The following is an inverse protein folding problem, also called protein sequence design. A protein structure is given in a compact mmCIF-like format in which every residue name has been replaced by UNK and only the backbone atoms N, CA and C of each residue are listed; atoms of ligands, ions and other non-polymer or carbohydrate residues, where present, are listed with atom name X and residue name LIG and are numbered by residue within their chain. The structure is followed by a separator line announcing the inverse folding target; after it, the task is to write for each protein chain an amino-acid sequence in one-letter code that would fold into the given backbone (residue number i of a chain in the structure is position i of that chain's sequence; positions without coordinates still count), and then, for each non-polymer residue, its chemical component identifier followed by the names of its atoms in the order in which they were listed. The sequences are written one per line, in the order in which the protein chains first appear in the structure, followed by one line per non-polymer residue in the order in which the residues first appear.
data_IF_426942637274
#
_entry.id   IF_426942637274
#
_cell.length_a   1.000
_cell.length_b   1.000
_cell.length_c   1.000
_cell.angle_alpha   90.00
_cell.angle_beta   90.00
_cell.angle_gamma   90.00
#
_symmetry.space_group_name_H-M   'P 1'
#
loop_
_entity.id
_entity.type
_entity.pdbx_description
1 polymer ?
#
# COMPACT_ATOMS: atom_id res chain seq x y z
N UNK A 1 -2.78 10.20 20.06
CA UNK A 1 -2.14 9.16 19.43
C UNK A 1 -0.79 9.80 18.07
N UNK A 2 0.05 9.15 17.98
CA UNK A 2 1.25 9.86 16.89
C UNK A 2 0.22 8.85 15.79
N UNK A 3 0.31 9.59 14.65
CA UNK A 3 0.38 8.84 13.59
C UNK A 3 1.40 8.94 12.32
N UNK A 4 2.38 7.18 12.82
CA UNK A 4 3.40 8.12 12.13
C UNK A 4 3.47 7.48 11.01
N UNK A 5 3.92 8.15 9.82
CA UNK A 5 3.97 7.47 7.95
C UNK A 5 5.17 7.34 7.96
N UNK A 6 4.86 6.31 6.87
CA UNK A 6 5.64 5.59 6.33
C UNK A 6 5.94 5.82 4.83
N UNK A 7 7.55 5.78 4.38
CA UNK A 7 7.54 6.15 2.71
C UNK A 7 7.41 4.58 2.12
N UNK A 8 7.04 4.58 1.16
CA UNK A 8 6.79 3.73 -0.13
C UNK A 8 7.92 2.49 0.41
N UNK A 9 9.68 3.11 0.46
CA UNK A 9 10.45 1.78 0.83
C UNK A 9 10.01 1.71 1.95
N UNK A 10 10.13 2.23 3.43
CA UNK A 10 9.81 1.94 4.49
C UNK A 10 8.53 0.65 4.64
N UNK A 11 7.54 1.15 4.03
CA UNK A 11 5.82 0.36 3.81
C UNK A 11 6.09 -1.08 2.90
N UNK A 12 6.92 -0.75 2.21
CA UNK A 12 7.55 -2.13 1.34
C UNK A 12 8.24 -3.61 1.96
N UNK A 13 8.97 -2.32 3.20
CA UNK A 13 9.67 -3.64 4.11
C UNK A 13 9.04 -4.23 5.24
N UNK A 14 7.94 -3.26 5.53
CA UNK A 14 6.75 -3.76 6.31
C UNK A 14 6.19 -4.76 6.34
N UNK A 15 5.39 -4.70 4.76
CA UNK A 15 4.99 -5.57 4.33
C UNK A 15 5.92 -6.50 3.87
N UNK A 16 6.75 -6.83 3.82
CA UNK A 16 7.74 -7.87 3.38
C UNK A 16 7.47 -7.94 1.74
N UNK A 17 7.69 -7.13 0.98
CA UNK A 17 7.69 -6.91 -0.71
C UNK A 17 8.26 -6.13 -1.48
N UNK A 18 8.15 -6.56 -2.38
CA UNK A 18 9.45 -6.10 -2.87
C UNK A 18 8.91 -4.53 -3.69
N UNK A 19 10.04 -3.41 -3.39
CA UNK A 19 8.86 -1.88 -3.38
C UNK A 19 8.76 -1.53 -4.98
N UNK A 20 9.20 -2.20 -6.41
CA UNK A 20 8.33 -2.16 -7.21
C UNK A 20 6.99 -2.74 -7.23
N UNK A 21 6.68 -3.97 -6.77
CA UNK A 21 5.48 -4.59 -6.36
C UNK A 21 4.56 -3.79 -5.70
N UNK A 22 5.11 -2.83 -4.48
CA UNK A 22 3.75 -1.88 -3.69
C UNK A 22 4.15 -0.99 -4.28
N UNK A 23 4.76 -0.69 -5.30
CA UNK A 23 4.47 0.75 -6.28
C UNK A 23 3.61 0.69 -7.06
N UNK A 24 3.29 -1.01 -7.57
CA UNK A 24 2.45 -1.22 -8.54
C UNK A 24 0.76 -1.56 -7.83
N UNK A 25 0.80 -1.30 -6.52
CA UNK A 25 -0.59 -1.66 -5.78
C UNK A 25 -1.06 -0.18 -4.78
N UNK A 26 -0.11 0.29 -4.68
CA UNK A 26 -0.37 1.86 -4.72
C UNK A 26 -1.18 2.27 -5.31
N UNK A 27 -0.65 2.39 -6.84
CA UNK A 27 -0.92 2.95 -8.49
C UNK A 27 -1.90 2.45 -8.69
N UNK A 28 -2.65 1.13 -8.64
CA UNK A 28 -3.70 0.19 -8.85
C UNK A 28 -4.68 1.34 -7.19
N UNK A 29 -4.42 1.17 -6.52
CA UNK A 29 -5.37 2.19 -5.50
C UNK A 29 -5.90 3.30 -5.92
N UNK A 30 -4.33 4.32 -6.49
CA UNK A 30 -5.28 5.76 -6.74
C UNK A 30 -5.85 5.47 -8.50
N UNK A 31 -5.57 5.04 -9.32
CA UNK A 31 -6.13 4.74 -10.36
C UNK A 31 -7.58 4.22 -10.10
N UNK A 32 -8.29 2.79 -9.54
CA UNK A 32 -9.35 2.07 -9.66
C UNK A 32 -10.00 2.56 -8.55
N UNK A 33 -9.23 3.41 -7.31
CA UNK A 33 -10.34 2.94 -6.27
C UNK A 33 -10.79 5.02 -6.05
N UNK A 34 -9.95 5.74 -6.66
CA UNK A 34 -10.04 6.94 -6.56
C UNK A 34 -9.21 7.94 -4.94
N UNK A 35 -8.49 6.59 -4.41
CA UNK A 35 -8.05 7.00 -3.21
C UNK A 35 -6.99 7.55 -3.22
N UNK A 36 -6.39 8.65 -2.71
CA UNK A 36 -5.46 9.89 -2.47
C UNK A 36 -4.60 9.38 -1.28
N UNK A 37 -3.81 9.08 -1.50
CA UNK A 37 -2.54 8.76 -0.44
C UNK A 37 -2.00 10.14 0.21
N UNK A 38 -1.68 10.40 1.24
CA UNK A 38 -0.93 11.68 1.70
C UNK A 38 0.71 11.57 0.90
N UNK A 39 1.06 13.19 1.13
CA UNK A 39 1.91 13.37 -0.05
C UNK A 39 2.93 14.13 1.13
N UNK A 40 4.38 13.82 0.91
CA UNK A 40 5.71 14.59 1.56
C UNK A 40 5.41 16.42 1.17
N UNK A 41 6.16 17.17 1.68
CA UNK A 41 6.42 18.40 0.81
C UNK A 41 7.16 18.18 -0.40
N UNK A 42 7.87 17.07 -0.46
CA UNK A 42 8.69 16.88 -1.68
C UNK A 42 7.69 16.02 -2.97
N UNK A 43 6.70 15.75 -2.79
CA UNK A 43 5.68 14.85 -3.66
C UNK A 43 6.01 13.33 -3.44
N UNK A 44 6.13 12.95 -2.12
CA UNK A 44 6.52 11.43 -2.26
C UNK A 44 4.97 11.27 -1.60
N UNK A 45 4.58 9.64 -1.91
CA UNK A 45 3.83 9.08 -1.30
C UNK A 45 4.15 8.50 -0.13
N UNK A 46 3.30 8.84 0.95
CA UNK A 46 3.23 8.45 2.79
C UNK A 46 2.34 7.55 2.82
N UNK A 47 2.34 6.35 3.46
CA UNK A 47 1.18 5.34 4.19
C UNK A 47 1.43 5.99 5.59
N UNK A 48 0.15 5.83 5.92
CA UNK A 48 -0.20 5.82 6.94
C UNK A 48 -0.07 3.97 8.02
N UNK A 49 -0.64 3.96 9.42
CA UNK A 49 -0.75 2.74 9.42
C UNK A 49 -2.02 1.96 8.93
N UNK A 50 -2.84 2.79 8.35
CA UNK A 50 -4.08 2.52 8.05
C UNK A 50 -4.38 1.55 6.88
N UNK A 51 -3.33 2.54 6.29
CA UNK A 51 -2.88 2.17 4.86
C UNK A 51 -2.49 0.87 4.66
N UNK A 52 -1.32 0.81 5.45
CA UNK A 52 -0.64 -0.76 5.32
C UNK A 52 -1.38 -1.32 5.62
N UNK A 53 -2.51 -1.20 7.02
CA UNK A 53 -3.64 -2.50 7.38
C UNK A 53 -4.38 -2.95 5.76
N UNK A 54 -5.08 -2.39 5.18
CA UNK A 54 -5.13 -2.06 3.96
C UNK A 54 -4.47 -3.03 3.10
N UNK A 55 -3.18 -2.75 2.97
CA UNK A 55 -2.24 -3.52 2.01
C UNK A 55 -2.07 -4.65 2.52
N UNK A 56 -2.16 -5.00 3.89
CA UNK A 56 -1.85 -6.41 4.26
C UNK A 56 -3.42 -7.57 4.27
N UNK A 57 -4.44 -6.57 4.22
CA UNK A 57 -5.85 -7.71 4.13
C UNK A 57 -5.87 -7.68 2.51
N UNK A 58 -5.36 -6.76 1.46
CA UNK A 58 -5.33 -7.37 -0.07
C UNK A 58 -4.04 -8.08 0.18
N UNK A 59 -3.05 -8.71 0.38
CA UNK A 59 -2.07 -9.19 0.23
C UNK A 59 -2.30 -10.71 0.86
N UNK A 60 -3.17 -10.81 2.01
CA UNK A 60 -3.65 -12.06 2.47
C UNK A 60 -4.62 -12.74 1.85
N UNK A 61 -5.60 -11.81 0.67
CA UNK A 61 -6.93 -12.57 -0.30
C UNK A 61 -5.79 -13.08 -1.29
N UNK A 62 -5.17 -12.34 -1.80
CA UNK A 62 -4.19 -12.45 -2.96
C UNK A 62 -3.38 -14.13 -2.53
N UNK A 63 -3.19 -14.49 -1.28
CA UNK A 63 -2.07 -15.56 -1.05
C UNK A 63 -3.01 -17.00 -0.67
N UNK A 64 -4.56 -16.73 -0.24
CA UNK A 64 -5.67 -17.58 -0.40
C UNK A 64 -5.13 -18.04 -2.16
N UNK A 65 -5.32 -19.26 -2.16
CA UNK A 65 -4.84 -20.24 -3.53
C UNK A 65 -6.29 -20.85 -3.38
N UNK A 66 -6.72 -20.45 -4.78
CA UNK A 66 -8.23 -19.91 -5.85
C UNK A 66 -9.50 -19.08 -6.10
N UNK A 67 -9.04 -17.96 -5.50
CA UNK A 67 -9.40 -16.36 -6.35
C UNK A 67 -8.71 -16.02 -7.39
N UNK A 68 -9.01 -16.60 -8.48
CA UNK A 68 -9.16 -15.40 -9.39
C UNK A 68 -10.33 -14.67 -9.44
N UNK A 69 -10.04 -13.24 -9.64
CA UNK A 69 -10.66 -12.27 -9.95
C UNK A 69 -11.36 -12.64 -11.10
N UNK A 70 -12.52 -12.66 -11.25
CA UNK A 70 -13.57 -12.84 -12.23
C UNK A 70 -14.93 -11.91 -12.40
#
# INVERSE_FOLDING_TARGET
MVVVYQTTKQAAQTLNINHTTFKKYYGMFERYNGYNFLRDLKGQVMFSEYDLEMFKRLLLIKAEPGRTIE
#
